data_IF_254548702517
#
_entry.id   IF_254548702517
#
_cell.length_a   1.000
_cell.length_b   1.000
_cell.length_c   1.000
_cell.angle_alpha   90.00
_cell.angle_beta   90.00
_cell.angle_gamma   90.00
#
_symmetry.space_group_name_H-M   'P 1'
#
loop_
_entity.id
_entity.type
_entity.pdbx_description
1 polymer ?
#
# COMPACT_ATOMS: atom_id res chain seq x y z
N UNK A 1 -3.58 9.04 11.87
CA UNK A 1 -3.80 8.31 10.59
C UNK A 1 -3.78 9.77 9.53
N UNK A 2 -2.03 9.50 8.95
CA UNK A 2 -1.62 10.55 8.21
C UNK A 2 -2.37 10.54 7.05
N UNK A 3 -3.30 11.45 6.45
CA UNK A 3 -4.27 11.18 5.14
C UNK A 3 -3.39 11.22 3.98
N UNK A 4 -3.39 9.88 3.48
CA UNK A 4 -2.90 9.58 1.74
C UNK A 4 -2.64 10.66 1.12
N UNK A 5 -3.75 12.29 0.79
CA UNK A 5 -3.30 13.10 0.25
C UNK A 5 -1.72 13.53 0.46
N UNK A 6 -1.41 13.79 1.74
CA UNK A 6 -0.10 14.26 2.35
C UNK A 6 1.35 13.59 1.96
N UNK A 7 0.93 11.91 2.11
CA UNK A 7 2.39 11.62 1.63
C UNK A 7 2.66 11.68 0.16
N UNK A 8 1.99 11.46 -0.67
CA UNK A 8 2.14 12.08 -1.66
C UNK A 8 2.59 13.02 -2.20
N UNK A 9 1.72 14.58 -2.01
CA UNK A 9 2.39 15.68 -1.77
C UNK A 9 3.97 16.17 -1.41
N UNK A 10 4.42 15.30 0.06
CA UNK A 10 5.39 16.09 0.76
C UNK A 10 6.75 14.98 -0.39
N UNK A 11 6.98 13.63 -0.79
CA UNK A 11 7.68 13.12 -1.09
C UNK A 11 7.72 13.79 -3.02
N UNK A 12 6.45 14.69 -3.70
CA UNK A 12 6.58 15.47 -4.60
C UNK A 12 7.57 16.51 -4.24
N UNK A 13 7.36 17.06 -3.54
CA UNK A 13 7.89 18.72 -2.70
C UNK A 13 9.48 18.12 -2.30
N UNK A 14 9.62 17.32 -1.90
CA UNK A 14 11.22 16.57 -1.67
C UNK A 14 12.39 16.62 -3.04
N UNK A 15 11.41 15.85 -3.77
CA UNK A 15 12.27 15.91 -5.10
C UNK A 15 12.30 17.03 -5.97
N UNK A 16 10.92 18.08 -5.93
CA UNK A 16 11.75 19.13 -6.77
C UNK A 16 12.24 19.93 -5.94
N UNK A 17 12.41 20.16 -4.22
CA UNK A 17 13.54 20.79 -3.44
C UNK A 17 15.05 20.40 -3.91
N UNK A 18 14.66 18.98 -4.25
CA UNK A 18 16.08 18.78 -4.98
C UNK A 18 16.71 19.02 -6.33
N UNK A 19 16.35 19.08 -6.91
CA UNK A 19 15.88 19.47 -8.67
C UNK A 19 16.00 20.48 -8.78
N UNK A 20 15.56 21.97 -7.75
CA UNK A 20 15.61 23.11 -7.83
C UNK A 20 16.89 23.90 -7.00
N UNK A 21 17.72 22.96 -6.35
CA UNK A 21 19.34 23.70 -5.64
C UNK A 21 20.01 23.18 -7.17
N UNK A 22 19.84 22.66 -7.79
CA UNK A 22 21.50 22.16 -8.85
C UNK A 22 20.89 22.16 -9.83
N UNK A 23 21.27 23.53 -10.93
CA UNK A 23 20.83 23.20 -12.48
C UNK A 23 21.09 21.84 -13.62
N UNK A 24 22.76 20.92 -12.52
CA UNK A 24 22.61 19.81 -13.30
C UNK A 24 21.54 19.10 -13.26
N UNK A 25 21.51 18.97 -11.13
CA UNK A 25 20.68 17.69 -11.60
C UNK A 25 18.98 17.53 -12.27
N UNK A 26 18.61 19.34 -12.45
CA UNK A 26 17.52 19.27 -13.37
C UNK A 26 17.47 19.00 -14.85
N UNK A 27 18.55 18.93 -15.25
CA UNK A 27 19.06 18.57 -16.90
C UNK A 27 19.06 17.45 -16.99
N UNK A 28 19.84 16.32 -15.86
CA UNK A 28 19.78 15.17 -15.57
C UNK A 28 18.29 14.44 -15.61
N UNK A 29 17.72 15.27 -14.76
CA UNK A 29 16.06 14.73 -14.44
C UNK A 29 15.33 14.85 -15.50
N UNK A 30 15.41 16.07 -16.47
CA UNK A 30 15.08 16.12 -17.79
C UNK A 30 14.75 15.50 -18.72
N UNK A 31 16.32 15.17 -18.91
CA UNK A 31 16.68 14.24 -20.04
C UNK A 31 16.20 12.52 -19.68
N UNK A 32 16.44 12.12 -18.01
CA UNK A 32 15.83 10.92 -17.89
C UNK A 32 13.86 11.15 -17.88
N UNK A 33 13.39 12.14 -17.14
CA UNK A 33 12.10 12.08 -17.85
C UNK A 33 11.59 11.78 -19.09
N UNK A 34 12.46 13.31 -20.16
CA UNK A 34 12.17 12.50 -21.28
C UNK A 34 12.30 11.31 -22.31
N UNK A 35 13.03 10.32 -21.72
CA UNK A 35 12.85 9.40 -22.28
C UNK A 35 12.41 8.21 -21.74
N UNK A 36 12.09 8.48 -19.80
CA UNK A 36 10.78 7.80 -19.81
C UNK A 36 9.72 7.98 -19.93
N UNK A 37 8.92 9.58 -20.50
CA UNK A 37 7.87 9.63 -20.84
C UNK A 37 8.04 8.65 -22.51
N UNK A 38 8.97 8.91 -22.89
CA UNK A 38 8.23 8.34 -24.51
C UNK A 38 8.31 6.63 -24.66
N UNK A 39 8.41 6.19 -23.15
CA UNK A 39 8.37 4.60 -22.83
C UNK A 39 7.36 4.24 -22.13
N UNK A 40 6.69 5.34 -21.30
CA UNK A 40 5.88 5.14 -19.75
C UNK A 40 4.47 5.02 -20.71
N UNK A 41 4.09 4.78 -21.65
CA UNK A 41 2.98 4.16 -21.83
C UNK A 41 2.10 3.29 -21.49
N UNK A 42 2.90 1.70 -21.87
CA UNK A 42 2.18 0.76 -21.00
C UNK A 42 2.52 0.84 -19.71
N UNK A 43 3.69 1.11 -19.05
CA UNK A 43 4.39 0.87 -17.67
C UNK A 43 3.59 1.67 -16.65
N UNK A 44 3.09 2.28 -16.68
CA UNK A 44 1.91 3.84 -15.72
C UNK A 44 0.38 3.16 -15.73
N UNK A 45 0.05 2.50 -16.72
CA UNK A 45 -1.39 1.32 -16.81
C UNK A 45 -1.07 0.34 -15.65
N UNK A 46 0.14 -0.40 -15.99
CA UNK A 46 0.47 -1.57 -15.40
C UNK A 46 0.80 -1.41 -13.70
N UNK A 47 1.11 0.24 -13.85
CA UNK A 47 1.06 0.36 -12.04
C UNK A 47 -0.16 0.91 -11.49
N UNK A 48 -0.89 1.32 -12.54
CA UNK A 48 -2.17 1.79 -12.10
C UNK A 48 -3.33 0.92 -11.63
N UNK A 49 -3.05 -0.47 -12.72
CA UNK A 49 -4.10 -1.95 -12.35
C UNK A 49 -3.50 -2.63 -11.66
N UNK A 50 -2.09 -2.55 -11.37
CA UNK A 50 -1.14 -3.38 -10.16
C UNK A 50 -1.43 -2.66 -8.86
N UNK A 51 -1.44 -1.51 -8.71
CA UNK A 51 -1.94 -0.99 -7.29
C UNK A 51 -3.50 -0.87 -6.86
N UNK A 52 -4.40 -0.53 -8.07
CA UNK A 52 -5.88 -1.10 -7.73
C UNK A 52 -5.98 -2.69 -7.23
N UNK A 53 -5.35 -3.44 -7.91
CA UNK A 53 -5.65 -4.64 -8.07
C UNK A 53 -5.10 -4.74 -6.24
N UNK A 54 -3.54 -4.93 -6.39
CA UNK A 54 -3.34 -4.91 -4.89
C UNK A 54 -4.23 -4.29 -3.80
N UNK A 55 -5.14 -2.91 -3.58
CA UNK A 55 -5.52 -2.64 -2.69
C UNK A 55 -7.11 -3.62 -2.41
N UNK A 56 -7.61 -3.54 -3.71
CA UNK A 56 -8.88 -4.81 -3.80
C UNK A 56 -9.03 -5.99 -3.49
N UNK A 57 -7.65 -6.66 -3.01
CA UNK A 57 -7.58 -7.75 -2.09
C UNK A 57 -7.77 -7.52 -0.66
N UNK A 58 -8.63 -8.29 -0.24
CA UNK A 58 -9.26 -7.81 1.33
C UNK A 58 -8.68 -8.21 2.16
N UNK A 59 -6.98 -8.28 2.21
CA UNK A 59 -5.84 -9.00 3.04
C UNK A 59 -5.73 -7.83 4.77
N UNK A 60 -5.47 -8.58 5.66
CA UNK A 60 -5.46 -7.79 6.46
C UNK A 60 -3.79 -7.19 6.67
N UNK A 61 -3.68 -5.73 6.28
CA UNK A 61 -2.73 -5.19 6.04
C UNK A 61 -2.75 -4.42 4.52
N UNK A 62 -3.23 -5.09 3.98
CA UNK A 62 -3.62 -4.19 2.33
C UNK A 62 -4.84 -3.27 2.56
N UNK A 63 -4.13 -2.15 1.91
CA UNK A 63 -5.04 -0.75 1.87
C UNK A 63 -5.02 0.17 1.79
N UNK A 64 -5.41 1.60 1.26
CA UNK A 64 -5.48 2.73 1.56
C UNK A 64 -3.85 3.28 1.55
N UNK A 65 -3.35 3.19 3.05
CA UNK A 65 -2.02 2.91 3.62
C UNK A 65 -0.72 2.95 2.82
N UNK A 66 -1.10 1.71 2.67
CA UNK A 66 -0.34 0.73 1.81
C UNK A 66 0.27 0.87 0.49
N UNK A 67 -1.06 1.35 -0.46
CA UNK A 67 -1.20 1.73 -1.50
C UNK A 67 -0.28 3.34 -1.53
N UNK A 68 -0.92 4.11 -0.78
CA UNK A 68 -0.54 5.03 -0.77
C UNK A 68 1.36 5.07 -0.64
N UNK A 69 1.51 4.14 0.10
CA UNK A 69 3.37 3.86 0.34
C UNK A 69 3.65 3.32 -0.75
N UNK A 70 2.82 2.38 -1.49
CA UNK A 70 3.55 2.10 -2.68
C UNK A 70 3.46 2.88 -4.48
N UNK A 71 2.43 3.54 -4.36
CA UNK A 71 2.14 4.77 -5.23
C UNK A 71 3.21 5.71 -5.19
N UNK A 72 3.96 5.95 -3.73
CA UNK A 72 5.06 6.57 -3.69
C UNK A 72 6.47 6.30 -4.37
N UNK A 73 6.38 5.20 -3.65
CA UNK A 73 7.79 4.05 -3.96
C UNK A 73 7.96 3.96 -5.98
N UNK A 74 6.50 4.26 -6.15
CA UNK A 74 6.50 3.67 -7.73
C UNK A 74 6.50 5.14 -8.69
N UNK A 75 6.37 6.28 -7.91
CA UNK A 75 6.49 7.34 -8.20
C UNK A 75 5.43 8.08 -9.46
N UNK A 76 3.88 7.07 -8.81
CA UNK A 76 2.92 7.46 -9.32
C UNK A 76 2.47 9.20 -9.37
N UNK A 77 1.82 9.56 -10.28
CA UNK A 77 1.06 10.79 -10.27
C UNK A 77 -0.19 10.65 -9.58
N UNK A 78 -0.12 12.23 -8.60
CA UNK A 78 -0.84 12.10 -8.01
C UNK A 78 -2.79 11.41 -8.03
N UNK A 79 -2.87 11.91 -9.17
CA UNK A 79 -4.27 11.63 -9.61
C UNK A 79 -4.45 10.18 -9.76
N UNK A 80 -3.72 9.48 -10.08
CA UNK A 80 -3.28 7.79 -11.22
C UNK A 80 -3.51 7.34 -9.60
N UNK A 81 -2.67 7.41 -8.78
CA UNK A 81 -2.50 6.45 -7.18
C UNK A 81 -3.32 6.86 -6.62
N UNK A 82 -4.39 8.11 -6.56
CA UNK A 82 -5.29 8.37 -5.56
C UNK A 82 -6.52 7.51 -6.12
N UNK A 83 -6.49 7.63 -7.79
CA UNK A 83 -7.53 7.21 -8.34
C UNK A 83 -7.80 5.38 -8.00
N UNK A 84 -6.54 5.12 -8.29
CA UNK A 84 -6.52 3.26 -7.97
C UNK A 84 -6.99 3.13 -7.00
N UNK A 85 -6.02 3.53 -5.69
CA UNK A 85 -6.20 3.49 -4.32
C UNK A 85 -7.98 3.50 -4.33
N UNK A 86 -8.59 4.42 -4.65
CA UNK A 86 -10.13 4.77 -4.32
C UNK A 86 -10.84 3.60 -5.04
N UNK A 87 -10.75 3.15 -6.41
CA UNK A 87 -10.92 2.13 -7.04
C UNK A 87 -11.04 1.03 -6.21
N UNK A 88 -9.72 0.52 -6.16
CA UNK A 88 -9.13 -0.83 -5.43
C UNK A 88 -10.27 -0.78 -4.09
N UNK A 89 -10.10 0.49 -3.34
CA UNK A 89 -10.98 -0.06 -2.00
C UNK A 89 -12.58 -0.14 -1.77
N UNK A 90 -13.01 0.42 -2.89
CA UNK A 90 -14.27 0.41 -3.66
C UNK A 90 -14.70 -1.16 -4.14
N UNK A 91 -13.54 -1.72 -5.04
CA UNK A 91 -13.75 -3.33 -5.20
C UNK A 91 -13.50 -4.16 -4.00
N UNK A 92 -12.51 -3.60 -3.15
CA UNK A 92 -12.61 -4.52 -1.99
C UNK A 92 -13.98 -4.56 -0.75
N UNK A 93 -14.55 -3.78 -0.85
CA UNK A 93 -15.53 -3.06 -0.07
C UNK A 93 -17.25 -4.05 -0.89
N UNK A 94 -16.87 -3.69 -2.06
CA UNK A 94 -17.91 -5.13 -3.17
C UNK A 94 -17.64 -6.48 -2.66
N UNK A 95 -16.41 -6.76 -2.68
CA UNK A 95 -15.94 -8.07 -3.14
C UNK A 95 -16.42 -8.73 -1.63
N UNK A 96 -15.86 -8.06 -0.45
CA UNK A 96 -15.96 -8.32 0.84
C UNK A 96 -17.64 -8.42 0.84
N UNK A 97 -18.45 -7.23 0.69
CA UNK A 97 -20.24 -7.64 0.75
C UNK A 97 -20.53 -8.52 0.38
N UNK A 98 -20.28 -8.92 -1.47
CA UNK A 98 -20.49 -9.96 -1.69
C UNK A 98 -20.34 -11.31 -0.93
N UNK A 99 -19.07 -11.46 -0.31
CA UNK A 99 -18.56 -12.81 0.68
C UNK A 99 -19.13 -12.68 1.70
N UNK A 100 -19.09 -11.72 2.57
CA UNK A 100 -20.16 -11.64 3.41
C UNK A 100 -21.73 -11.88 3.42
N UNK A 101 -22.49 -10.94 2.16
CA UNK A 101 -23.40 -11.82 2.25
C UNK A 101 -23.87 -13.23 1.68
N UNK A 102 -23.02 -13.75 1.02
CA UNK A 102 -22.79 -15.08 0.57
C UNK A 102 -22.69 -16.07 1.86
N UNK A 103 -22.43 -15.49 3.29
CA UNK A 103 -22.67 -16.11 4.46
C UNK A 103 -22.10 -15.88 5.10
N UNK A 104 -22.68 -14.99 6.09
CA UNK A 104 -22.26 -14.82 7.94
C UNK A 104 -22.02 -16.16 8.38
N UNK A 105 -21.94 -17.22 8.20
CA UNK A 105 -21.41 -18.00 8.83
C UNK A 105 -19.92 -18.28 8.71
N UNK A 106 -19.23 -17.67 7.33
CA UNK A 106 -18.12 -18.08 7.24
C UNK A 106 -17.18 -17.00 7.79
N UNK A 107 -17.76 -15.90 8.16
CA UNK A 107 -17.28 -14.66 8.68
C UNK A 107 -17.03 -15.00 10.34
N UNK A 108 -18.10 -15.20 10.88
CA UNK A 108 -18.28 -15.80 12.31
C UNK A 108 -16.99 -17.18 12.92
N UNK A 109 -16.44 -18.25 11.92
CA UNK A 109 -16.18 -18.91 11.53
C UNK A 109 -14.78 -18.34 11.67
N UNK A 110 -14.18 -17.63 10.82
CA UNK A 110 -12.88 -16.77 10.36
C UNK A 110 -12.70 -16.25 11.46
N UNK A 111 -13.58 -15.36 12.26
CA UNK A 111 -13.09 -14.68 13.42
C UNK A 111 -12.64 -15.47 14.76
N UNK A 112 -13.84 -16.25 14.72
CA UNK A 112 -13.18 -17.69 15.67
C UNK A 112 -12.19 -17.96 16.00
N UNK A 113 -11.94 -18.66 14.51
CA UNK A 113 -10.79 -19.14 14.37
C UNK A 113 -9.50 -18.30 14.58
N UNK A 114 -9.39 -17.31 13.77
CA UNK A 114 -8.09 -15.97 13.93
C UNK A 114 -7.94 -15.61 15.80
N UNK A 115 -8.79 -15.20 16.12
CA UNK A 115 -9.42 -15.05 17.68
C UNK A 115 -8.01 -16.59 18.46
N UNK A 116 -8.31 -17.66 17.97
CA UNK A 116 -7.68 -18.62 18.61
C UNK A 116 -6.18 -18.97 18.25
N UNK A 117 -5.99 -18.86 17.14
CA UNK A 117 -4.85 -18.92 16.54
C UNK A 117 -4.05 -17.39 17.44
N UNK A 118 -4.49 -16.24 17.16
CA UNK A 118 -4.00 -15.50 18.19
C UNK A 118 -3.09 -15.42 19.45
N UNK A 119 -4.21 -16.03 20.06
CA UNK A 119 -4.35 -16.60 21.73
C UNK A 119 -3.13 -17.34 22.13
N UNK A 120 -3.71 -17.72 20.88
CA UNK A 120 -2.01 -19.46 21.09
C UNK A 120 -0.90 -18.65 20.36
N UNK A 121 -0.39 -17.81 19.62
CA UNK A 121 0.31 -17.81 18.92
C UNK A 121 1.34 -16.31 20.59
N UNK A 122 -0.15 -15.71 20.75
CA UNK A 122 0.77 -14.38 22.15
C UNK A 122 1.32 -15.73 23.47
N UNK A 123 0.80 -16.34 23.81
CA UNK A 123 0.87 -17.47 24.47
C UNK A 123 2.68 -18.18 24.32
N UNK A 124 2.95 -18.62 22.81
CA UNK A 124 4.08 -19.01 22.74
C UNK A 124 5.14 -18.07 23.20
N UNK A 125 4.81 -16.86 22.15
CA UNK A 125 6.06 -15.72 22.23
C UNK A 125 6.15 -15.37 23.71
N UNK A 126 5.32 -15.17 24.91
CA UNK A 126 5.70 -15.44 26.07
C UNK A 126 6.16 -15.93 26.87
N UNK A 127 6.26 -17.23 26.46
CA UNK A 127 6.83 -18.99 26.59
C UNK A 127 8.24 -18.55 26.13
N UNK A 128 8.49 -17.89 24.95
CA UNK A 128 9.98 -17.85 24.62
C UNK A 128 10.57 -16.62 24.89
N UNK A 129 10.18 -15.26 25.00
CA UNK A 129 10.49 -14.03 26.12
C UNK A 129 10.96 -14.59 27.48
N UNK A 130 10.15 -15.40 28.22
CA UNK A 130 10.50 -15.75 29.36
C UNK A 130 11.38 -16.85 29.62
N UNK A 131 11.55 -17.61 28.32
CA UNK A 131 13.13 -18.17 28.47
C UNK A 131 14.00 -17.98 28.68
N UNK A 132 13.80 -16.94 27.39
CA UNK A 132 15.50 -15.71 27.20
C UNK A 132 15.91 -14.85 28.48
N UNK A 133 14.93 -14.37 29.28
CA UNK A 133 14.87 -13.45 30.11
C UNK A 133 15.62 -13.99 32.11
N UNK A 134 15.22 -15.73 31.43
CA UNK A 134 16.22 -16.74 32.74
C UNK A 134 17.28 -16.96 32.41
N UNK A 135 17.80 -16.74 31.31
CA UNK A 135 19.39 -17.21 30.60
C UNK A 135 20.40 -16.08 30.62
N UNK A 136 20.01 -14.72 31.15
CA UNK A 136 20.57 -13.83 30.90
C UNK A 136 20.55 -13.28 32.31
#
# INVERSE_FOLDING_TARGET
MVPVPFIILYLKSFASFIAGKNKTASRLLDLLFKNTKAKAGPVEEFQWLGLMLFVAVPFPGTGAWTGAFIASILDMPFWSGLSANFVGVVLAGLLVNLLVNLGLKYAIVTGIVLFFVSTFMWSILRKIKKSLSTLN
#
